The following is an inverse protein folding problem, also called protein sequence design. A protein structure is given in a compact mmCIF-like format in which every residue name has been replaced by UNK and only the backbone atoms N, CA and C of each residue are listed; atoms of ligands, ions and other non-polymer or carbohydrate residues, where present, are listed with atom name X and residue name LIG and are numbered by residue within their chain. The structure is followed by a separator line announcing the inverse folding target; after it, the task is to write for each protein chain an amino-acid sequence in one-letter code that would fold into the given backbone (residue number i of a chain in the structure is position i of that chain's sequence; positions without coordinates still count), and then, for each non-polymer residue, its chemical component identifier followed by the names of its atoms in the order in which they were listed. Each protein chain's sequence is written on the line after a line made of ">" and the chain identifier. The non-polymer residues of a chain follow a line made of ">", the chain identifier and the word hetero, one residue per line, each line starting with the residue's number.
data_IF_121962289183
#
_entry.id   IF_121962289183
#
_cell.length_a   1.000
_cell.length_b   1.000
_cell.length_c   1.000
_cell.angle_alpha   90.00
_cell.angle_beta   90.00
_cell.angle_gamma   90.00
#
_symmetry.space_group_name_H-M   'P 1'
#
loop_
_entity.id
_entity.type
_entity.pdbx_description
1 polymer ?
#
# COMPACT_ATOMS: atom_id res chain seq x y z
N UNK A 1 3.71 -11.77 43.30
CA UNK A 1 1.99 -10.77 42.56
C UNK A 1 2.68 -11.24 41.42
N UNK A 2 1.51 -11.70 40.68
CA UNK A 2 1.74 -11.65 38.99
C UNK A 2 1.79 -10.16 38.49
N UNK A 3 3.01 -10.23 37.20
CA UNK A 3 2.36 -8.64 36.61
C UNK A 3 2.29 -8.54 35.21
N UNK A 4 1.03 -8.19 35.32
CA UNK A 4 0.52 -7.83 34.37
C UNK A 4 1.36 -6.91 32.75
N UNK A 5 1.93 -8.14 31.40
CA UNK A 5 2.34 -7.37 30.49
C UNK A 5 1.78 -6.95 29.42
N UNK A 6 1.41 -5.70 29.22
CA UNK A 6 1.06 -5.48 28.07
C UNK A 6 1.59 -5.39 26.56
N UNK A 7 0.63 -6.32 25.96
CA UNK A 7 1.09 -7.38 24.71
C UNK A 7 -0.45 -6.87 23.57
N UNK A 8 0.27 -6.66 22.56
CA UNK A 8 -0.45 -6.42 21.21
C UNK A 8 -1.26 -7.39 21.61
N UNK A 9 -2.50 -7.21 20.61
CA UNK A 9 -3.70 -7.65 20.26
C UNK A 9 -3.35 -8.93 19.46
N UNK A 10 -3.65 -10.00 19.01
CA UNK A 10 -3.40 -11.24 18.07
C UNK A 10 -3.71 -10.87 16.91
N UNK A 11 -4.61 -9.99 16.47
CA UNK A 11 -5.21 -9.15 15.13
C UNK A 11 -4.77 -8.15 14.82
N UNK A 12 -4.17 -7.67 15.42
CA UNK A 12 -2.91 -6.47 15.04
C UNK A 12 -1.68 -7.52 14.01
N UNK A 13 -1.98 -6.18 12.90
CA UNK A 13 -0.80 -6.39 11.98
C UNK A 13 0.81 -6.58 12.55
N UNK A 14 1.46 -7.10 12.43
CA UNK A 14 2.87 -7.08 12.79
C UNK A 14 3.83 -7.25 11.40
N UNK A 15 4.41 -6.49 11.49
CA UNK A 15 5.62 -6.20 10.00
C UNK A 15 6.11 -7.35 9.35
N UNK A 16 6.16 -8.63 10.52
CA UNK A 16 6.71 -9.71 10.11
C UNK A 16 6.02 -11.12 9.94
N UNK A 17 4.34 -10.33 10.05
CA UNK A 17 3.77 -11.33 9.57
C UNK A 17 2.41 -11.08 8.15
N UNK A 18 2.75 -10.12 7.93
CA UNK A 18 1.98 -9.63 6.10
C UNK A 18 2.90 -9.47 5.38
N UNK A 19 2.52 -9.03 3.79
CA UNK A 19 2.82 -8.33 2.92
C UNK A 19 1.99 -6.87 2.75
N UNK A 20 2.39 -6.28 1.98
CA UNK A 20 2.00 -4.63 1.44
C UNK A 20 1.81 -5.78 -0.07
N UNK A 21 0.39 -5.70 -0.88
CA UNK A 21 0.47 -6.02 -1.97
C UNK A 21 -0.26 -4.63 -2.73
N UNK A 22 0.22 -4.06 -3.86
CA UNK A 22 -0.41 -3.07 -4.79
C UNK A 22 -0.35 -3.46 -5.68
N UNK A 23 -1.48 -2.86 -6.31
CA UNK A 23 -1.98 -3.61 -7.80
C UNK A 23 -2.46 -2.55 -8.68
N UNK A 24 -1.94 -2.16 -9.43
CA UNK A 24 -2.06 -1.43 -10.77
C UNK A 24 -2.74 0.13 -10.80
N UNK A 25 -1.99 0.77 -9.47
CA UNK A 25 -1.59 2.00 -9.19
C UNK A 25 -1.14 2.41 -10.35
N UNK A 26 -1.85 3.00 -11.29
CA UNK A 26 -1.29 3.62 -12.57
C UNK A 26 -2.36 4.76 -12.75
N UNK A 27 -2.16 5.35 -14.16
CA UNK A 27 -3.09 6.77 -14.41
C UNK A 27 -4.03 6.11 -15.06
N UNK A 28 -4.34 5.04 -15.82
CA UNK A 28 -5.82 4.49 -16.55
C UNK A 28 -6.39 3.95 -15.65
N UNK A 29 -5.85 3.41 -14.23
CA UNK A 29 -6.92 2.60 -13.44
C UNK A 29 -7.25 3.36 -12.56
N UNK A 30 -6.45 4.71 -12.24
CA UNK A 30 -7.12 5.68 -11.11
C UNK A 30 -8.39 6.70 -12.04
N UNK A 31 -8.15 6.43 -13.71
CA UNK A 31 -9.61 7.46 -14.19
C UNK A 31 -10.66 7.25 -14.37
N UNK A 32 -10.83 5.81 -13.53
CA UNK A 32 -12.18 5.20 -14.34
C UNK A 32 -12.79 5.21 -12.34
N UNK A 33 -11.71 5.17 -11.39
CA UNK A 33 -12.33 5.43 -10.23
C UNK A 33 -12.56 6.84 -9.69
N UNK A 34 -13.97 6.36 -8.94
CA UNK A 34 -15.14 8.04 -8.99
C UNK A 34 -15.45 8.03 -7.81
N UNK A 35 -15.29 6.70 -6.80
CA UNK A 35 -15.59 6.70 -4.67
C UNK A 35 -14.65 6.98 -3.96
N UNK A 36 -13.66 7.94 -4.81
CA UNK A 36 -12.80 8.54 -4.25
C UNK A 36 -11.77 9.55 -5.08
N UNK A 37 -11.28 10.61 -4.76
CA UNK A 37 -11.30 12.32 -5.36
C UNK A 37 -9.71 11.53 -5.99
N UNK A 38 -9.27 11.83 -6.96
CA UNK A 38 -7.72 11.27 -7.61
C UNK A 38 -6.45 11.48 -6.71
N UNK A 39 -6.38 12.64 -5.80
CA UNK A 39 -5.57 13.07 -5.15
C UNK A 39 -5.14 12.58 -3.75
N UNK A 40 -6.40 12.15 -3.27
CA UNK A 40 -6.76 11.66 -1.80
C UNK A 40 -6.23 9.59 -2.55
N UNK A 41 -7.12 9.07 -3.07
CA UNK A 41 -6.48 7.69 -3.78
C UNK A 41 -4.85 8.09 -3.86
N UNK A 42 -4.40 8.54 -4.48
CA UNK A 42 -2.39 8.77 -4.74
C UNK A 42 -1.79 8.71 -3.28
N UNK A 43 -2.87 10.31 -3.00
CA UNK A 43 -1.95 10.16 -1.02
C UNK A 43 -1.96 9.24 -0.34
N UNK A 44 -2.96 8.19 -0.19
CA UNK A 44 -3.17 7.41 0.40
C UNK A 44 -2.39 5.94 0.16
N UNK A 45 -2.08 5.91 -1.02
CA UNK A 45 -1.51 4.76 -1.58
C UNK A 45 0.24 4.95 -1.36
N UNK A 46 0.42 6.57 -1.73
CA UNK A 46 1.88 6.39 -1.00
C UNK A 46 2.38 6.72 0.41
N UNK A 47 1.12 6.93 1.04
CA UNK A 47 1.39 6.88 2.87
C UNK A 47 1.51 5.56 3.40
N UNK A 48 0.78 4.49 2.54
CA UNK A 48 1.03 3.07 3.06
C UNK A 48 2.04 2.29 2.52
N UNK A 49 2.40 2.99 0.81
CA UNK A 49 3.94 2.23 0.65
C UNK A 49 5.19 3.13 1.35
N UNK A 50 5.42 3.79 1.72
CA UNK A 50 6.31 4.29 2.49
C UNK A 50 6.08 4.03 3.82
N UNK A 51 4.84 3.61 4.57
CA UNK A 51 4.80 3.02 5.76
C UNK A 51 5.54 1.95 5.69
N UNK A 52 4.91 0.77 5.08
CA UNK A 52 5.89 -0.07 4.41
C UNK A 52 7.11 -0.54 4.69
N UNK A 53 7.40 0.32 3.69
CA UNK A 53 8.73 0.86 3.23
C UNK A 53 10.16 0.97 5.29
N UNK A 54 9.17 2.12 5.39
CA UNK A 54 9.65 2.34 6.93
C UNK A 54 9.92 0.90 8.03
N UNK A 55 8.66 0.31 8.25
CA UNK A 55 8.56 -0.62 8.55
C UNK A 55 8.96 -1.91 8.49
N UNK A 56 9.40 -1.87 6.94
CA UNK A 56 10.40 -3.12 6.25
C UNK A 56 9.51 -4.30 5.85
N UNK A 57 8.39 -3.71 5.71
CA UNK A 57 7.44 -5.04 5.32
C UNK A 57 7.59 -5.39 4.22
N UNK A 58 7.71 -6.38 3.43
CA UNK A 58 8.05 -7.04 2.16
C UNK A 58 6.28 -6.36 1.62
N UNK A 59 7.18 -5.97 -0.09
CA UNK A 59 5.84 -5.30 -1.03
C UNK A 59 6.21 -5.93 -1.96
N UNK A 60 4.90 -6.18 -2.68
CA UNK A 60 4.34 -6.64 -4.02
C UNK A 60 3.50 -5.82 -4.98
N UNK A 61 4.70 -5.46 -6.07
CA UNK A 61 4.02 -4.37 -6.69
C UNK A 61 3.55 -4.89 -8.24
N UNK A 62 2.02 -4.99 -8.80
CA UNK A 62 1.98 -5.25 -9.87
C UNK A 62 1.50 -4.18 -10.87
N UNK A 63 1.76 -4.34 -11.74
CA UNK A 63 1.17 -3.32 -13.17
C UNK A 63 0.38 -3.77 -14.21
N UNK A 64 -0.74 -3.81 -14.68
CA UNK A 64 -1.30 -4.05 -15.66
C UNK A 64 -1.11 -2.91 -17.47
N UNK A 65 0.07 -3.86 -18.31
CA UNK A 65 -0.27 -3.41 -19.27
C UNK A 65 0.69 -1.63 -19.12
N UNK A 66 1.74 -1.93 -18.30
CA UNK A 66 2.10 -0.27 -18.13
C UNK A 66 2.87 0.18 -19.11
N UNK A 67 3.80 -0.83 -20.11
CA UNK A 67 4.60 -0.15 -21.46
C UNK A 67 3.57 0.25 -22.60
N UNK A 68 2.47 0.29 -22.18
CA UNK A 68 0.97 0.71 -23.37
C UNK A 68 0.09 1.30 -23.47
N UNK A 69 -1.27 0.90 -22.25
CA UNK A 69 -2.47 1.61 -22.28
C UNK A 69 -2.19 2.57 -20.56
N UNK A 70 -1.83 1.24 -19.66
CA UNK A 70 -2.05 1.93 -18.54
C UNK A 70 -0.89 2.92 -17.89
N UNK A 71 -0.07 3.28 -18.81
CA UNK A 71 1.48 4.18 -18.37
C UNK A 71 1.92 3.21 -16.94
N UNK A 72 3.42 3.82 -16.69
CA UNK A 72 3.97 3.85 -15.14
C UNK A 72 3.33 3.46 -14.27
N UNK A 73 3.49 3.03 -13.23
CA UNK A 73 3.10 2.96 -11.61
C UNK A 73 3.21 4.19 -10.67
N UNK A 74 2.51 5.25 -10.46
CA UNK A 74 2.50 6.24 -9.32
C UNK A 74 4.37 6.19 -8.88
N UNK A 75 4.67 7.78 -8.61
CA UNK A 75 6.08 7.56 -8.82
C UNK A 75 6.06 7.57 -7.25
N UNK A 76 4.67 8.62 -6.24
CA UNK A 76 5.32 8.42 -5.18
C UNK A 76 5.25 6.60 -4.80
N UNK A 77 4.74 6.18 -5.68
CA UNK A 77 4.70 4.28 -4.92
C UNK A 77 6.14 3.85 -4.83
N UNK A 78 6.90 3.85 -5.66
CA UNK A 78 8.23 3.27 -5.95
C UNK A 78 9.52 4.02 -6.04
#
# INVERSE_FOLDING_TARGET
>A
MPKAQATAGKSLLNPQDHLLVMIDFQSQMAFATKSIDMANLRNNAALISQAAKVFKVPTLLTTVAEKSFSGPMFKEIT
#
